data_IF_527045312662
#
_entry.id   IF_527045312662
#
_cell.length_a   1.000
_cell.length_b   1.000
_cell.length_c   1.000
_cell.angle_alpha   90.00
_cell.angle_beta   90.00
_cell.angle_gamma   90.00
#
_symmetry.space_group_name_H-M   'P 1'
#
loop_
_entity.id
_entity.type
_entity.pdbx_description
1 polymer ?
#
# COMPACT_ATOMS: atom_id res chain seq x y z
N UNK A 1 2.12 -15.65 21.08
CA UNK A 1 1.11 -14.81 19.92
C UNK A 1 1.61 -13.56 19.05
N UNK A 2 2.24 -12.57 20.03
CA UNK A 2 2.54 -11.78 19.12
C UNK A 2 3.80 -11.75 18.47
N UNK A 3 5.17 -12.47 18.30
CA UNK A 3 5.88 -12.79 17.43
C UNK A 3 5.27 -13.05 16.15
N UNK A 4 4.58 -13.85 15.99
CA UNK A 4 3.84 -14.95 14.77
C UNK A 4 3.31 -13.25 13.90
N UNK A 5 2.28 -12.68 14.98
CA UNK A 5 1.91 -11.40 14.04
C UNK A 5 3.14 -9.89 13.45
N UNK A 6 4.31 -10.19 14.21
CA UNK A 6 5.34 -9.20 14.18
C UNK A 6 5.77 -9.84 12.80
N UNK A 7 5.76 -10.79 12.90
CA UNK A 7 6.05 -12.02 11.41
C UNK A 7 5.43 -11.35 10.17
N UNK A 8 4.32 -11.75 10.31
CA UNK A 8 3.46 -11.65 9.23
C UNK A 8 3.49 -10.04 8.58
N UNK A 9 3.35 -9.01 9.50
CA UNK A 9 3.74 -7.11 9.30
C UNK A 9 4.52 -7.15 8.34
N UNK A 10 5.90 -7.74 9.43
CA UNK A 10 7.48 -7.98 8.64
C UNK A 10 7.17 -8.03 7.03
N UNK A 11 6.76 -9.45 7.23
CA UNK A 11 6.41 -10.47 5.59
C UNK A 11 5.54 -9.36 4.40
N UNK A 12 4.41 -8.81 4.83
CA UNK A 12 3.26 -7.65 4.40
C UNK A 12 4.24 -6.47 4.10
N UNK A 13 4.92 -5.97 5.03
CA UNK A 13 5.76 -4.57 4.55
C UNK A 13 6.86 -5.16 3.56
N UNK A 14 7.58 -6.01 3.56
CA UNK A 14 8.66 -6.65 2.62
C UNK A 14 8.10 -6.82 0.94
N UNK A 15 6.29 -7.65 1.06
CA UNK A 15 5.91 -7.75 -0.12
C UNK A 15 5.26 -6.03 -0.94
N UNK A 16 4.95 -6.08 -0.46
CA UNK A 16 4.52 -4.45 -0.38
C UNK A 16 5.80 -3.78 -1.23
N UNK A 17 6.75 -3.32 -0.13
CA UNK A 17 7.90 -2.36 -0.93
C UNK A 17 8.42 -2.87 -2.11
N UNK A 18 8.44 -4.35 -2.47
CA UNK A 18 8.64 -5.48 -3.47
C UNK A 18 8.25 -5.00 -4.93
N UNK A 19 7.17 -4.82 -4.39
CA UNK A 19 5.90 -4.87 -5.34
C UNK A 19 5.72 -3.48 -5.70
N UNK A 20 6.31 -1.93 -5.16
CA UNK A 20 6.36 -0.57 -5.27
C UNK A 20 5.36 0.21 -4.52
N UNK A 21 5.14 -0.29 -3.37
CA UNK A 21 4.05 0.16 -2.82
C UNK A 21 4.68 0.99 -1.47
N UNK A 22 4.17 2.05 -1.23
CA UNK A 22 4.74 2.93 -0.57
C UNK A 22 4.00 2.71 1.35
N UNK A 23 4.43 2.54 1.81
CA UNK A 23 4.27 2.69 3.36
C UNK A 23 4.11 3.37 4.38
N UNK A 24 3.52 4.35 5.06
CA UNK A 24 3.58 5.03 5.76
C UNK A 24 2.64 4.27 7.39
N UNK A 25 3.79 3.95 8.19
CA UNK A 25 3.63 3.12 9.25
C UNK A 25 3.44 3.75 10.48
N UNK A 26 3.41 5.67 10.33
CA UNK A 26 2.85 6.18 11.48
C UNK A 26 1.40 6.64 11.43
N UNK A 27 0.27 7.02 10.49
CA UNK A 27 -0.87 7.08 10.03
C UNK A 27 -1.54 5.89 9.65
N UNK A 28 -0.76 4.83 9.17
CA UNK A 28 -0.99 3.62 8.57
C UNK A 28 -1.49 3.64 7.37
N UNK A 29 -1.08 3.97 6.83
CA UNK A 29 -1.47 4.56 5.17
C UNK A 29 -0.45 3.20 3.71
N UNK A 30 -1.10 2.90 3.11
CA UNK A 30 -0.57 2.64 2.24
C UNK A 30 -0.74 3.11 0.71
N UNK A 31 -0.03 3.44 -0.07
CA UNK A 31 -0.09 4.36 -1.11
C UNK A 31 0.33 3.36 -1.99
N UNK A 32 -0.70 3.19 -3.19
CA UNK A 32 -0.55 1.78 -4.69
C UNK A 32 0.64 2.55 -5.07
N UNK A 33 1.24 1.75 -5.92
CA UNK A 33 2.22 1.72 -6.64
C UNK A 33 1.79 2.78 -8.10
N UNK A 34 2.07 3.15 -9.14
CA UNK A 34 2.01 3.93 -10.04
C UNK A 34 1.35 2.60 -11.23
N UNK A 35 2.07 1.87 -11.32
CA UNK A 35 1.74 0.87 -12.74
C UNK A 35 0.98 -0.50 -11.64
N UNK A 36 0.28 -0.15 -10.73
CA UNK A 36 -0.20 -1.23 -9.62
C UNK A 36 -1.06 -1.62 -9.97
N UNK A 37 -0.99 -3.10 -10.50
CA UNK A 37 -2.24 -3.77 -10.45
C UNK A 37 -2.86 -4.26 -9.19
N UNK A 38 -3.93 -3.27 -8.66
CA UNK A 38 -4.77 -3.84 -7.92
C UNK A 38 -5.35 -5.16 -7.17
N UNK A 39 -4.99 -5.66 -5.94
CA UNK A 39 -5.62 -7.38 -5.72
C UNK A 39 -6.25 -7.03 -4.75
N UNK A 40 -7.31 -8.16 -4.43
CA UNK A 40 -8.27 -7.86 -3.40
C UNK A 40 -7.73 -8.88 -2.46
N UNK A 41 -6.74 -9.66 -2.95
CA UNK A 41 -5.78 -10.71 -2.00
C UNK A 41 -5.13 -9.62 -0.92
N UNK A 42 -4.11 -8.63 -1.38
CA UNK A 42 -3.37 -8.05 -0.92
C UNK A 42 -4.31 -7.06 -0.28
N UNK A 43 -5.02 -6.44 -0.69
CA UNK A 43 -5.67 -5.21 0.04
C UNK A 43 -6.44 -5.87 1.21
N UNK A 44 -7.01 -7.19 1.67
CA UNK A 44 -7.62 -7.54 2.84
C UNK A 44 -6.35 -7.75 3.63
N UNK A 45 -5.24 -7.80 3.27
CA UNK A 45 -4.09 -8.18 4.12
C UNK A 45 -3.63 -6.88 4.38
N UNK A 46 -3.44 -5.90 3.79
CA UNK A 46 -3.11 -4.36 4.12
C UNK A 46 -4.30 -4.28 5.60
N UNK A 47 -5.66 -4.68 4.70
CA UNK A 47 -6.72 -3.80 6.21
C UNK A 47 -7.12 -4.71 7.16
N UNK A 48 -6.44 -6.04 7.17
CA UNK A 48 -6.32 -6.35 8.07
C UNK A 48 -5.30 -6.65 8.96
N UNK A 49 -4.52 -5.82 8.92
CA UNK A 49 -3.35 -5.20 9.75
C UNK A 49 -3.65 -3.72 10.07
N UNK A 50 -4.88 -3.17 10.02
CA UNK A 50 -5.11 -1.76 10.10
C UNK A 50 -4.53 -0.70 9.59
N UNK A 51 -4.23 -1.00 8.45
CA UNK A 51 -3.70 0.08 6.92
C UNK A 51 -4.73 0.61 6.13
N UNK A 52 -5.02 1.56 5.86
CA UNK A 52 -5.81 2.06 4.56
C UNK A 52 -4.90 2.04 3.71
N UNK A 53 -5.79 2.44 2.30
CA UNK A 53 -5.11 1.98 1.08
C UNK A 53 -5.25 3.55 0.47
N UNK A 54 -4.41 4.22 -0.04
CA UNK A 54 -4.83 5.54 -1.05
C UNK A 54 -3.93 4.87 -2.50
N UNK A 55 -4.52 5.81 -3.27
CA UNK A 55 -4.06 6.17 -4.47
C UNK A 55 -2.69 6.50 -4.73
N UNK A 56 -1.90 6.59 -5.57
CA UNK A 56 -0.92 7.26 -5.71
C UNK A 56 -1.64 8.88 -6.25
N UNK A 57 -1.89 9.88 -5.86
CA UNK A 57 -2.40 10.73 -6.34
C UNK A 57 -1.37 11.84 -6.38
N UNK A 58 -0.06 11.66 -6.86
CA UNK A 58 1.07 12.45 -7.43
C UNK A 58 1.37 12.22 -8.82
N UNK A 59 0.38 11.61 -9.17
CA UNK A 59 0.70 11.46 -10.90
C UNK A 59 -0.63 11.97 -11.88
N UNK A 60 -1.56 13.42 -11.13
CA UNK A 60 -2.66 14.24 -12.08
C UNK A 60 -2.05 15.32 -11.75
N UNK A 61 -0.71 15.84 -12.09
CA UNK A 61 -0.21 17.00 -12.71
C UNK A 61 0.37 16.48 -14.11
N UNK A 62 0.44 15.53 -14.92
CA UNK A 62 0.68 15.67 -16.45
C UNK A 62 -0.67 14.90 -17.62
N UNK A 63 -1.53 14.61 -16.66
CA UNK A 63 -2.42 14.17 -17.94
C UNK A 63 -4.03 15.05 -17.94
N UNK A 64 -3.91 16.21 -18.45
CA UNK A 64 -5.16 16.51 -18.70
C UNK A 64 -5.93 17.94 -17.93
N UNK A 65 -5.30 19.27 -18.25
CA UNK A 65 -5.92 20.52 -18.25
C UNK A 65 -5.98 21.04 -19.85
N UNK A 66 -6.65 20.43 -20.83
CA UNK A 66 -6.81 20.67 -22.23
C UNK A 66 -7.67 21.75 -22.07
N UNK A 67 -7.85 22.99 -21.84
CA UNK A 67 -9.33 23.76 -21.95
C UNK A 67 -10.06 23.57 -23.60
#
# INVERSE_FOLDING_TARGET
MEKKKRRKLNNLRYRLRKDGYQINDEVKIVILPEDGKRSIRREGGIKSFGYDLQNNLFEIGDKTITE
#
